data_IF_872632855704
#
_entry.id   IF_872632855704
#
_cell.length_a   1.000
_cell.length_b   1.000
_cell.length_c   1.000
_cell.angle_alpha   90.00
_cell.angle_beta   90.00
_cell.angle_gamma   90.00
#
_symmetry.space_group_name_H-M   'P 1'
#
loop_
_entity.id
_entity.type
_entity.pdbx_description
1 polymer ?
#
# COMPACT_ATOMS: atom_id res chain seq x y z
N UNK A 1 22.66 -2.45 -8.01
CA UNK A 1 22.59 -2.86 -6.91
C UNK A 1 21.21 -2.87 -5.92
N UNK A 2 20.95 -3.92 -5.47
CA UNK A 2 19.89 -4.15 -4.74
C UNK A 2 20.01 -3.84 -3.61
N UNK A 3 19.62 -3.68 -2.88
CA UNK A 3 20.22 -3.09 -1.50
C UNK A 3 19.44 -4.11 -0.55
N UNK A 4 19.67 -4.98 -0.01
CA UNK A 4 19.05 -6.01 0.89
C UNK A 4 18.67 -5.08 1.93
N UNK A 5 17.53 -5.45 2.44
CA UNK A 5 17.03 -4.86 3.73
C UNK A 5 18.10 -5.40 5.00
N UNK A 6 17.93 -4.74 6.30
CA UNK A 6 18.66 -4.65 7.32
C UNK A 6 17.72 -6.39 7.94
N UNK A 7 18.65 -7.37 8.18
CA UNK A 7 17.85 -8.17 9.10
C UNK A 7 16.66 -8.45 9.77
N UNK A 8 16.36 -7.13 10.48
CA UNK A 8 15.45 -6.83 11.59
C UNK A 8 14.16 -5.94 10.32
N UNK A 9 14.04 -6.60 9.24
CA UNK A 9 13.12 -6.04 8.49
C UNK A 9 12.50 -6.74 7.28
N UNK A 10 11.36 -7.01 7.11
CA UNK A 10 10.46 -7.44 5.78
C UNK A 10 10.08 -6.95 5.40
N UNK A 11 10.22 -6.70 3.87
CA UNK A 11 9.61 -6.58 2.94
C UNK A 11 7.77 -7.39 2.27
N UNK A 12 7.06 -7.10 2.50
CA UNK A 12 5.65 -7.71 2.06
C UNK A 12 5.53 -7.20 1.06
N UNK A 13 5.49 -7.36 -0.06
CA UNK A 13 4.68 -7.45 -1.16
C UNK A 13 3.54 -8.07 -1.63
N UNK A 14 2.34 -7.27 -2.41
CA UNK A 14 1.29 -8.03 -2.45
C UNK A 14 1.38 -9.23 -4.10
N UNK A 15 2.12 -8.51 -4.83
CA UNK A 15 2.79 -9.22 -6.10
C UNK A 15 3.18 -10.73 -6.29
N UNK A 16 2.45 -11.10 -7.19
CA UNK A 16 2.13 -12.85 -7.63
C UNK A 16 2.47 -13.09 -9.18
N UNK A 17 1.68 -12.42 -9.66
CA UNK A 17 1.73 -13.06 -10.88
C UNK A 17 1.06 -11.47 -11.69
N UNK A 18 1.04 -11.32 -13.18
CA UNK A 18 0.27 -10.59 -13.84
C UNK A 18 -1.34 -10.75 -13.89
N UNK A 19 -2.06 -10.88 -12.76
CA UNK A 19 -3.34 -10.48 -13.14
C UNK A 19 -4.37 -9.42 -13.59
N UNK A 20 -4.95 -9.49 -14.59
CA UNK A 20 -5.61 -8.20 -14.97
C UNK A 20 -6.17 -7.49 -14.19
N UNK A 21 -6.77 -8.04 -12.84
CA UNK A 21 -7.23 -6.93 -11.80
C UNK A 21 -6.23 -5.74 -10.97
N UNK A 22 -5.19 -6.19 -11.80
CA UNK A 22 -3.96 -5.05 -10.54
C UNK A 22 -2.94 -4.28 -11.88
N UNK A 23 -3.63 -4.16 -13.17
CA UNK A 23 -3.07 -3.48 -14.16
C UNK A 23 -3.47 -2.05 -14.79
N UNK A 24 -1.84 -1.30 -14.78
CA UNK A 24 -2.38 -0.18 -14.58
C UNK A 24 -2.33 1.01 -16.13
N UNK A 25 -2.79 1.38 -16.81
CA UNK A 25 -2.39 2.41 -18.00
C UNK A 25 -1.73 3.27 -17.65
N UNK A 26 -0.42 3.11 -17.83
CA UNK A 26 0.00 4.47 -17.80
C UNK A 26 -0.40 5.89 -18.66
N UNK A 27 -0.74 5.52 -19.51
CA UNK A 27 -0.95 6.68 -20.72
C UNK A 27 -2.20 7.75 -20.09
N UNK A 28 -2.60 7.15 -19.54
CA UNK A 28 -4.06 7.30 -19.09
C UNK A 28 -3.70 8.04 -17.02
N UNK A 29 -3.27 7.47 -16.75
CA UNK A 29 -2.43 7.33 -15.10
C UNK A 29 -1.47 8.73 -15.07
N UNK A 30 -0.58 9.09 -16.03
CA UNK A 30 0.31 10.08 -16.36
C UNK A 30 -0.09 10.99 -16.83
N UNK A 31 -1.27 11.97 -16.00
CA UNK A 31 -1.28 12.68 -17.30
C UNK A 31 -0.37 13.72 -17.39
N UNK A 32 0.93 14.37 -16.39
CA UNK A 32 1.07 15.14 -17.04
C UNK A 32 2.84 14.94 -17.74
N UNK A 33 2.69 13.73 -18.74
CA UNK A 33 3.72 13.22 -19.40
C UNK A 33 2.87 12.83 -21.03
N UNK A 34 3.70 13.68 -21.97
CA UNK A 34 3.38 13.18 -23.30
C UNK A 34 3.35 11.35 -23.67
N UNK A 35 2.30 11.25 -24.59
CA UNK A 35 1.83 9.28 -24.59
C UNK A 35 3.21 9.01 -24.86
N UNK A 36 3.68 9.32 -25.82
CA UNK A 36 4.62 8.88 -26.93
C UNK A 36 6.15 8.90 -25.75
N UNK A 37 6.28 9.66 -24.66
CA UNK A 37 7.46 9.52 -24.00
C UNK A 37 7.04 8.30 -23.01
N UNK A 38 5.96 8.25 -22.36
CA UNK A 38 5.69 7.09 -21.64
C UNK A 38 5.76 5.65 -22.47
N UNK A 39 5.49 6.25 -23.44
CA UNK A 39 5.74 4.45 -24.07
C UNK A 39 7.20 4.31 -24.17
N UNK A 40 7.93 5.22 -24.96
CA UNK A 40 9.40 5.17 -24.80
C UNK A 40 9.95 4.70 -23.70
N UNK A 41 10.03 5.06 -23.04
CA UNK A 41 10.36 5.22 -21.46
C UNK A 41 10.38 3.35 -20.94
N UNK A 42 8.78 2.92 -21.32
CA UNK A 42 8.98 2.09 -21.25
C UNK A 42 9.05 0.92 -21.59
N UNK A 43 8.97 1.06 -23.00
CA UNK A 43 10.19 0.11 -23.79
C UNK A 43 11.54 -0.03 -23.71
N UNK A 44 12.18 1.33 -22.81
CA UNK A 44 13.48 1.32 -22.56
C UNK A 44 13.88 0.62 -21.50
N UNK A 45 12.77 0.59 -20.45
CA UNK A 45 12.71 -0.58 -18.99
C UNK A 45 12.73 -1.39 -19.34
N UNK A 46 12.18 -2.50 -20.54
CA UNK A 46 11.33 -3.38 -20.59
C UNK A 46 10.61 -3.94 -19.87
N UNK A 47 9.55 -2.78 -19.50
CA UNK A 47 8.07 -2.59 -18.41
C UNK A 47 7.19 -3.52 -19.88
N UNK A 48 6.89 -4.55 -19.27
CA UNK A 48 5.40 -4.93 -19.97
C UNK A 48 4.23 -4.02 -20.09
N UNK A 49 3.25 -3.62 -20.83
CA UNK A 49 1.87 -3.58 -20.81
C UNK A 49 0.76 -4.26 -21.04
N UNK A 50 -0.41 -4.04 -20.40
CA UNK A 50 -0.69 -3.31 -19.02
C UNK A 50 0.23 -3.27 -18.10
N UNK A 51 0.51 -2.68 -17.17
CA UNK A 51 1.32 -2.03 -16.01
C UNK A 51 1.15 -2.68 -14.64
N UNK A 52 1.54 -3.80 -14.25
CA UNK A 52 1.00 -4.71 -12.75
C UNK A 52 1.86 -3.28 -11.90
N UNK A 53 0.87 -2.95 -11.18
CA UNK A 53 1.39 -2.20 -9.59
C UNK A 53 1.10 -3.54 -8.58
N UNK A 54 1.95 -3.20 -7.77
CA UNK A 54 2.11 -3.65 -6.55
C UNK A 54 1.98 -2.94 -5.04
N UNK A 55 0.94 -2.95 -3.93
CA UNK A 55 1.22 -2.16 -3.26
C UNK A 55 2.29 -3.26 -1.85
N UNK A 56 3.24 -2.24 -1.30
CA UNK A 56 4.33 -2.87 -0.53
C UNK A 56 4.18 -2.29 1.25
N UNK A 57 4.25 -3.03 1.59
CA UNK A 57 4.14 -2.86 3.17
C UNK A 57 5.77 -3.05 4.04
N UNK A 58 5.91 -2.72 4.97
CA UNK A 58 7.25 -2.72 5.62
C UNK A 58 7.19 -3.38 6.83
N UNK A 59 7.74 -4.43 7.48
CA UNK A 59 7.70 -4.65 8.71
C UNK A 59 9.27 -4.45 9.49
N UNK A 60 8.83 -3.82 10.50
CA UNK A 60 10.80 -3.64 11.30
C UNK A 60 10.11 -3.86 12.72
N UNK A 61 11.51 -4.30 13.10
CA UNK A 61 11.42 -5.28 14.49
C UNK A 61 13.04 -4.24 15.20
N UNK A 62 12.32 -3.81 16.22
CA UNK A 62 13.31 -2.69 17.03
C UNK A 62 13.98 -3.32 17.90
N UNK A 63 13.17 -4.94 18.13
CA UNK A 63 13.87 -5.41 19.31
C UNK A 63 12.88 -5.17 20.38
N UNK A 64 12.67 -3.58 20.77
CA UNK A 64 11.60 -3.33 21.12
C UNK A 64 10.17 -3.23 21.47
N UNK A 65 9.83 -2.72 20.13
CA UNK A 65 8.88 -3.09 19.34
C UNK A 65 8.45 -3.26 17.68
N UNK A 66 7.65 -3.75 17.25
CA UNK A 66 7.07 -4.21 16.20
C UNK A 66 6.55 -3.21 15.05
N UNK A 67 6.96 -2.74 14.65
CA UNK A 67 6.65 -1.85 13.93
C UNK A 67 6.34 -1.87 12.37
N UNK A 68 4.96 -1.62 12.08
CA UNK A 68 4.32 -1.46 10.24
C UNK A 68 4.35 -0.50 9.55
N UNK A 69 4.77 -0.41 8.43
CA UNK A 69 4.79 0.86 7.30
C UNK A 69 4.13 0.24 6.29
N UNK A 70 2.89 0.87 6.28
CA UNK A 70 1.51 0.74 5.42
C UNK A 70 1.45 -0.30 5.61
N UNK A 71 -0.17 -0.65 5.24
CA UNK A 71 -0.95 -1.64 5.55
C UNK A 71 -1.71 -2.76 4.20
N UNK A 72 -0.80 -1.87 3.24
CA UNK A 72 -1.83 -2.13 1.68
C UNK A 72 -3.52 -1.56 1.91
N UNK A 73 -4.19 -2.43 0.22
CA UNK A 73 -5.74 -1.79 0.62
C UNK A 73 -6.74 -2.83 1.02
N UNK A 74 -6.16 -3.94 1.97
CA UNK A 74 -6.84 -4.69 2.52
C UNK A 74 -7.97 -5.05 1.88
N UNK A 75 -9.26 -5.00 2.44
CA UNK A 75 -10.41 -5.44 1.47
C UNK A 75 -11.16 -4.43 1.46
N UNK A 76 -10.62 -2.81 1.14
CA UNK A 76 -11.52 -1.98 0.69
C UNK A 76 -11.59 -1.97 -0.93
N UNK A 77 -10.39 -2.70 -1.76
CA UNK A 77 -10.35 -2.08 -3.05
C UNK A 77 -11.50 -3.21 -4.04
N UNK A 78 -11.67 -4.00 -3.56
CA UNK A 78 -12.68 -4.91 -4.64
C UNK A 78 -11.52 -6.01 -5.21
N UNK A 79 -10.49 -5.85 -5.07
CA UNK A 79 -9.62 -6.50 -6.09
C UNK A 79 -8.47 -7.23 -5.35
N UNK A 80 -7.60 -8.44 -5.78
CA UNK A 80 -7.26 -8.97 -4.50
C UNK A 80 -5.88 -8.62 -3.73
N UNK A 81 -5.84 -7.54 -3.30
CA UNK A 81 -4.92 -6.77 -2.28
C UNK A 81 -5.20 -7.45 -1.08
N UNK A 82 -4.79 -8.31 -0.28
CA UNK A 82 -5.16 -9.08 0.59
C UNK A 82 -4.05 -9.71 1.30
N UNK A 83 -2.46 -10.00 0.87
CA UNK A 83 -1.70 -10.72 1.17
C UNK A 83 -0.61 -10.35 2.64
N UNK A 84 -1.02 -9.21 2.75
CA UNK A 84 -0.48 -8.33 4.17
C UNK A 84 -0.33 -9.54 5.28
N UNK A 85 -1.31 -10.18 5.46
CA UNK A 85 -1.89 -10.55 6.81
C UNK A 85 -1.00 -12.05 6.39
N UNK A 86 -1.58 -12.84 5.48
CA UNK A 86 -0.75 -14.12 5.02
C UNK A 86 0.66 -14.00 5.26
N UNK A 87 1.62 -12.84 4.57
CA UNK A 87 2.71 -12.86 4.88
C UNK A 87 3.66 -12.42 6.04
N UNK A 88 2.91 -11.52 6.83
CA UNK A 88 3.06 -11.38 8.64
C UNK A 88 3.16 -12.88 8.99
N UNK A 89 1.60 -13.07 8.95
CA UNK A 89 1.96 -15.16 9.69
C UNK A 89 3.15 -15.81 9.18
N UNK A 90 3.58 -15.99 7.68
CA UNK A 90 4.19 -16.65 6.99
C UNK A 90 5.45 -16.24 7.33
N UNK A 91 6.06 -15.03 8.14
CA UNK A 91 7.05 -14.59 8.39
C UNK A 91 7.27 -14.70 10.20
N UNK A 92 6.21 -15.20 10.94
CA UNK A 92 6.36 -16.02 12.41
C UNK A 92 6.04 -14.76 13.59
N UNK A 93 5.18 -13.78 12.99
CA UNK A 93 4.59 -13.13 13.39
C UNK A 93 3.10 -12.92 13.36
N UNK A 94 2.16 -12.42 14.48
CA UNK A 94 0.57 -12.22 14.28
C UNK A 94 0.20 -10.52 14.43
N UNK A 95 -0.55 -10.19 13.82
CA UNK A 95 -1.33 -9.08 14.14
C UNK A 95 -1.71 -8.07 15.30
N UNK A 96 -1.47 -9.05 16.26
CA UNK A 96 -1.83 -8.38 18.01
C UNK A 96 -0.58 -8.00 18.11
N UNK A 97 0.31 -8.33 17.44
CA UNK A 97 2.30 -8.39 17.84
C UNK A 97 2.78 -6.26 17.01
N UNK A 98 1.96 -6.64 16.89
CA UNK A 98 1.94 -4.97 15.92
C UNK A 98 2.26 -3.89 17.10
N UNK A 99 2.76 -3.15 17.34
CA UNK A 99 2.40 -1.98 18.28
C UNK A 99 2.49 -0.94 18.09
N UNK A 100 3.00 -0.62 16.76
CA UNK A 100 2.64 0.61 15.75
C UNK A 100 2.35 0.00 14.60
N UNK A 101 1.65 1.21 13.57
CA UNK A 101 1.26 1.44 12.51
C UNK A 101 1.63 2.57 11.66
N UNK A 102 2.87 2.77 11.21
CA UNK A 102 2.95 4.43 10.57
C UNK A 102 2.58 4.09 8.49
N UNK A 103 1.52 5.05 8.69
CA UNK A 103 1.03 5.50 7.04
C UNK A 103 1.69 6.56 6.93
N UNK A 104 2.32 6.44 5.07
CA UNK A 104 3.24 7.22 4.57
C UNK A 104 2.61 7.90 4.17
N UNK A 105 0.58 7.87 3.57
CA UNK A 105 -0.23 8.66 3.35
C UNK A 105 -1.65 7.91 3.23
N UNK A 106 -3.27 8.68 3.16
CA UNK A 106 -3.79 7.99 3.43
C UNK A 106 -4.69 7.35 2.10
N UNK A 107 -3.73 7.36 0.80
CA UNK A 107 -4.51 6.86 -0.15
C UNK A 107 -5.13 4.96 0.47
N UNK A 108 -6.04 4.37 -0.46
CA UNK A 108 -6.59 3.25 0.20
C UNK A 108 -5.78 2.01 -0.55
N UNK A 109 -4.67 2.15 -1.08
CA UNK A 109 -3.44 1.13 -1.42
C UNK A 109 -2.41 1.23 -0.20
N UNK A 110 -2.28 1.91 0.91
CA UNK A 110 -1.66 2.11 1.95
C UNK A 110 -2.22 1.98 3.05
N UNK A 111 -3.80 2.86 3.40
CA UNK A 111 -3.92 2.71 4.48
C UNK A 111 -5.61 1.71 4.84
N UNK A 112 -6.12 1.29 3.85
CA UNK A 112 -6.96 0.33 3.79
C UNK A 112 -6.71 -1.11 4.51
N UNK A 113 -5.51 -1.62 5.21
CA UNK A 113 -5.72 -2.69 5.97
C UNK A 113 -5.59 -2.37 7.04
N UNK A 114 -5.78 -1.19 7.65
CA UNK A 114 -6.30 -1.04 9.06
C UNK A 114 -7.17 -1.39 9.93
N UNK A 115 -8.50 -2.16 9.10
CA UNK A 115 -9.92 -2.33 8.97
C UNK A 115 -9.86 -3.62 8.62
N UNK A 116 -10.60 -4.42 9.20
CA UNK A 116 -11.20 -5.89 8.77
C UNK A 116 -12.10 -5.20 7.96
N UNK A 117 -12.17 -4.89 6.32
CA UNK A 117 -13.42 -5.16 6.05
C UNK A 117 -14.89 -4.49 6.47
N UNK A 118 -16.10 -5.19 6.46
CA UNK A 118 -17.03 -4.46 6.16
C UNK A 118 -17.45 -4.58 7.98
N UNK A 119 -16.69 -4.69 8.79
CA UNK A 119 -17.20 -4.94 10.25
C UNK A 119 -16.52 -3.18 10.32
N UNK A 120 -17.98 -2.36 10.41
CA UNK A 120 -17.45 -1.23 11.12
C UNK A 120 -16.86 -1.23 12.66
N UNK A 121 -15.92 -0.71 13.05
CA UNK A 121 -14.94 -0.50 14.53
C UNK A 121 -14.30 -1.54 14.73
N UNK A 122 -13.90 -2.71 14.07
CA UNK A 122 -12.89 -3.57 13.79
C UNK A 122 -11.72 -3.09 13.70
N UNK A 123 -10.69 -3.36 14.26
CA UNK A 123 -9.17 -3.17 13.87
C UNK A 123 -8.36 -4.33 13.45
N UNK A 124 -7.61 -4.11 12.46
CA UNK A 124 -6.66 -5.58 12.31
C UNK A 124 -5.88 -5.66 12.90
N UNK A 125 -5.04 -4.52 13.24
CA UNK A 125 -3.72 -4.64 14.30
C UNK A 125 -4.30 -3.86 15.76
N UNK A 126 -5.08 -5.04 16.63
CA UNK A 126 -5.99 -4.47 17.97
C UNK A 126 -5.02 -3.48 18.76
N UNK A 127 -3.78 -3.91 18.98
CA UNK A 127 -2.41 -3.32 19.87
C UNK A 127 -1.95 -2.34 19.55
N UNK A 128 -2.10 -1.92 18.17
CA UNK A 128 -1.29 -0.97 17.55
C UNK A 128 -1.38 0.44 17.58
N UNK A 129 -0.79 1.32 18.09
CA UNK A 129 -1.32 2.79 17.74
C UNK A 129 -1.13 3.34 16.23
N UNK A 130 -2.01 3.45 15.28
CA UNK A 130 -1.87 3.84 13.97
C UNK A 130 -1.18 5.40 14.34
N UNK A 131 -0.37 5.50 13.08
CA UNK A 131 -0.35 7.32 13.13
C UNK A 131 0.26 7.40 11.44
N UNK A 132 0.37 8.52 11.23
CA UNK A 132 -0.19 9.38 10.23
C UNK A 132 0.28 10.86 10.09
N UNK A 133 1.05 11.65 9.15
CA UNK A 133 0.88 12.74 9.61
C UNK A 133 -0.20 13.83 9.62
N UNK A 134 -0.03 14.51 10.19
CA UNK A 134 -1.36 15.55 10.44
C UNK A 134 -1.71 16.58 9.19
N UNK A 135 -1.17 16.60 8.53
CA UNK A 135 -1.51 16.98 7.12
C UNK A 135 -2.43 16.21 6.09
N UNK A 136 -2.02 14.80 6.02
CA UNK A 136 -2.59 14.21 5.70
C UNK A 136 -4.07 13.59 6.20
N UNK A 137 -4.09 13.92 7.51
CA UNK A 137 -5.56 13.79 8.42
C UNK A 137 -6.15 15.07 7.64
N UNK A 138 -5.38 16.16 8.34
CA UNK A 138 -6.18 17.34 7.42
C UNK A 138 -6.64 17.60 6.29
N UNK A 139 -6.24 16.69 5.16
CA UNK A 139 -6.59 16.91 3.92
C UNK A 139 -7.66 15.62 3.29
N UNK A 140 -7.56 14.58 4.24
CA UNK A 140 -8.60 13.80 3.74
C UNK A 140 -9.91 13.76 4.54
N UNK A 141 -9.53 14.13 6.03
CA UNK A 141 -11.25 14.35 6.95
C UNK A 141 -11.75 15.72 6.29
N UNK A 142 -11.13 16.99 5.54
CA UNK A 142 -11.39 17.98 5.45
C UNK A 142 -12.69 17.82 3.51
N UNK A 143 -14.05 18.01 4.04
CA UNK A 143 -15.11 17.10 3.31
C UNK A 143 -14.55 18.38 2.00
N UNK A 144 -14.31 19.42 2.12
CA UNK A 144 -13.82 20.02 0.98
C UNK A 144 -13.08 20.01 -0.05
N UNK A 145 -12.15 18.71 0.05
CA UNK A 145 -11.40 18.14 -0.47
C UNK A 145 -11.69 16.74 -0.85
N UNK A 146 -13.24 16.46 -1.15
CA UNK A 146 -13.94 14.70 -1.63
C UNK A 146 -13.75 14.88 -3.10
N UNK A 147 -14.03 15.97 -3.59
CA UNK A 147 -14.14 16.35 -5.14
C UNK A 147 -12.45 15.57 -5.41
N UNK A 148 -11.64 16.19 -5.20
CA UNK A 148 -10.10 15.93 -5.41
C UNK A 148 -9.46 14.92 -4.31
N UNK A 149 -10.13 14.26 -4.09
CA UNK A 149 -9.69 12.94 -2.81
C UNK A 149 -9.56 11.78 -3.77
N UNK A 150 -9.98 11.71 -5.58
CA UNK A 150 -10.25 10.46 -6.20
C UNK A 150 -8.63 9.54 -6.08
N UNK A 151 -9.24 7.92 -5.79
CA UNK A 151 -8.24 7.15 -5.88
C UNK A 151 -6.77 7.42 -6.79
N UNK A 152 -7.71 7.96 -8.22
CA UNK A 152 -6.73 7.67 -9.23
C UNK A 152 -7.19 9.64 -9.18
N UNK A 153 -6.09 10.37 -9.30
CA UNK A 153 -6.14 11.91 -9.87
C UNK A 153 -6.31 11.67 -11.25
N UNK A 154 -8.02 12.08 -11.36
CA UNK A 154 -8.28 12.65 -13.09
C UNK A 154 -8.23 13.83 -13.30
#
# INVERSE_FOLDING_TARGET
MTRLLPANARRFSDYDSPRRERTLDLEELLSNAARDQIRRARQQSFVAFPVTFSSTAFLVNTKQNLVLIDTGAGSLSGLSFGRLLGNLRASGYEPEQIDHVFLTHLHVGHSGGVQPGSQAGGRTFPNATVRVSQAEVDYWLNLANEAGSSEINK
#
